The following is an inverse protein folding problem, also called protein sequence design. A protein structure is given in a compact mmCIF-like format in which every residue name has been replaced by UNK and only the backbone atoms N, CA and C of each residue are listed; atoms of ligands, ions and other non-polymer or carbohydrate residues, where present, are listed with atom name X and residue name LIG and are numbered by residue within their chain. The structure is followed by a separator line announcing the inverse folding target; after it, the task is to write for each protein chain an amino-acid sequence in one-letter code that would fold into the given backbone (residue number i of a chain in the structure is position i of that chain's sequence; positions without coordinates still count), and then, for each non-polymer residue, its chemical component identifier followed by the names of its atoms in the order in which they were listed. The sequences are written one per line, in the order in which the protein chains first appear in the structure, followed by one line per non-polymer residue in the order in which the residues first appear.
data_IF_299229990940
#
_entry.id   IF_299229990940
#
_cell.length_a   1.000
_cell.length_b   1.000
_cell.length_c   1.000
_cell.angle_alpha   90.00
_cell.angle_beta   90.00
_cell.angle_gamma   90.00
#
_symmetry.space_group_name_H-M   'P 1'
#
loop_
_entity.id
_entity.type
_entity.pdbx_description
1 polymer ?
#
# COMPACT_ATOMS: atom_id res chain seq x y z
N UNK A 1 -50.84 44.24 -19.10
CA UNK A 1 -50.03 42.62 -19.42
C UNK A 1 -49.06 42.64 -19.03
N UNK A 2 -48.92 41.74 -17.47
CA UNK A 2 -47.70 41.72 -17.04
C UNK A 2 -47.28 40.24 -17.03
N UNK A 3 -46.47 39.32 -17.76
CA UNK A 3 -45.95 38.18 -18.50
C UNK A 3 -45.00 37.62 -17.52
N UNK A 4 -45.72 36.71 -16.46
CA UNK A 4 -45.19 36.38 -15.28
C UNK A 4 -44.44 34.65 -15.86
N UNK A 5 -43.43 34.78 -16.57
CA UNK A 5 -42.63 33.51 -16.68
C UNK A 5 -41.20 33.32 -16.10
N UNK A 6 -41.28 32.82 -14.91
CA UNK A 6 -39.89 32.74 -14.14
C UNK A 6 -40.14 32.10 -13.08
N UNK A 7 -40.95 30.76 -13.77
CA UNK A 7 -41.11 29.66 -13.06
C UNK A 7 -39.93 28.36 -12.92
N UNK A 8 -39.44 28.20 -14.14
CA UNK A 8 -38.71 26.75 -14.22
C UNK A 8 -37.34 26.67 -13.91
N UNK A 9 -36.58 27.96 -13.82
CA UNK A 9 -35.39 27.54 -12.97
C UNK A 9 -34.69 27.38 -11.68
N UNK A 10 -36.03 26.93 -10.85
CA UNK A 10 -35.48 26.94 -9.75
C UNK A 10 -35.64 25.03 -9.91
N UNK A 11 -36.90 24.99 -10.77
CA UNK A 11 -36.67 23.04 -10.84
C UNK A 11 -35.12 22.52 -11.76
N UNK A 12 -34.78 23.43 -12.96
CA UNK A 12 -33.69 23.34 -13.18
C UNK A 12 -32.26 23.45 -12.63
N UNK A 13 -32.52 23.71 -11.49
CA UNK A 13 -31.41 24.66 -10.53
C UNK A 13 -31.19 23.60 -9.46
N UNK A 14 -32.50 22.57 -8.99
CA UNK A 14 -32.30 21.08 -8.85
C UNK A 14 -31.60 20.44 -8.99
N UNK A 15 -32.29 20.22 -10.30
CA UNK A 15 -31.98 18.89 -11.27
C UNK A 15 -30.79 18.89 -11.56
N UNK A 16 -30.39 20.13 -11.47
CA UNK A 16 -28.39 20.04 -11.42
C UNK A 16 -27.81 19.77 -10.69
N UNK A 17 -28.56 20.27 -9.24
CA UNK A 17 -27.63 19.81 -8.30
C UNK A 17 -27.73 18.61 -7.61
N UNK A 18 -28.77 18.28 -8.47
CA UNK A 18 -29.04 16.91 -7.73
C UNK A 18 -28.02 15.72 -8.35
N UNK A 19 -27.89 16.11 -9.68
CA UNK A 19 -26.81 15.34 -10.71
C UNK A 19 -25.58 15.32 -10.08
N UNK A 20 -25.06 16.56 -9.74
CA UNK A 20 -23.67 17.41 -9.16
C UNK A 20 -23.65 16.15 -7.61
N UNK A 21 -24.60 16.74 -6.63
CA UNK A 21 -24.52 16.06 -5.56
C UNK A 21 -23.96 14.08 -6.14
N UNK A 22 -24.68 13.12 -7.46
CA UNK A 22 -24.71 12.14 -7.45
C UNK A 22 -23.41 11.55 -7.80
N UNK A 23 -22.85 12.35 -9.05
CA UNK A 23 -21.32 11.94 -9.52
C UNK A 23 -20.16 13.09 -8.02
N UNK A 24 -20.30 13.72 -7.65
CA UNK A 24 -19.98 14.22 -6.15
C UNK A 24 -19.52 12.17 -5.13
N UNK A 25 -20.69 12.25 -4.87
CA UNK A 25 -20.88 10.97 -4.07
C UNK A 25 -20.42 9.54 -4.62
N UNK A 26 -20.25 9.36 -6.37
CA UNK A 26 -19.60 8.07 -6.99
C UNK A 26 -18.38 8.25 -7.20
N UNK A 27 -17.57 9.83 -7.36
CA UNK A 27 -16.04 9.96 -6.90
C UNK A 27 -15.59 9.30 -5.91
N UNK A 28 -16.76 10.01 -5.05
CA UNK A 28 -15.95 10.47 -3.43
C UNK A 28 -16.06 8.64 -3.11
N UNK A 29 -16.92 8.07 -3.24
CA UNK A 29 -16.35 6.27 -3.01
C UNK A 29 -15.35 5.79 -3.91
N UNK A 30 -15.16 6.05 -5.10
CA UNK A 30 -13.58 5.74 -5.41
C UNK A 30 -12.39 6.20 -5.01
N UNK A 31 -12.64 7.55 -5.00
CA UNK A 31 -11.07 7.90 -4.21
C UNK A 31 -11.00 7.39 -2.60
N UNK A 32 -11.79 7.18 -1.70
CA UNK A 32 -11.99 6.20 -0.89
C UNK A 32 -10.98 5.00 -0.95
N UNK A 33 -11.10 4.35 -1.75
CA UNK A 33 -10.83 2.71 -2.34
C UNK A 33 -9.61 2.78 -2.57
N UNK A 34 -9.13 3.93 -3.38
CA UNK A 34 -7.74 3.95 -4.09
C UNK A 34 -7.08 4.79 -2.79
N UNK A 35 -7.56 5.49 -2.18
CA UNK A 35 -6.63 5.79 -0.77
C UNK A 35 -6.30 4.55 -0.17
N UNK A 36 -6.81 3.89 0.34
CA UNK A 36 -6.69 2.86 0.81
C UNK A 36 -5.85 1.55 -0.23
N UNK A 37 -5.45 1.64 -1.41
CA UNK A 37 -4.90 0.58 -1.85
C UNK A 37 -3.79 1.08 -2.20
N UNK A 38 -3.74 2.37 -2.38
CA UNK A 38 -2.43 2.91 -2.82
C UNK A 38 -1.54 2.89 -1.21
N UNK A 39 -1.97 3.02 -0.16
CA UNK A 39 -1.40 2.49 1.37
C UNK A 39 -1.01 1.28 1.31
N UNK A 40 -2.36 0.02 0.93
CA UNK A 40 -1.64 -0.97 0.65
C UNK A 40 -0.52 -1.26 -0.27
N UNK A 41 -0.26 -0.67 -1.10
CA UNK A 41 0.48 -0.93 -2.14
C UNK A 41 1.70 -0.35 -1.69
N UNK A 42 1.76 0.64 -1.23
CA UNK A 42 3.29 1.42 -0.82
C UNK A 42 3.64 0.50 0.65
N UNK A 43 2.84 -0.39 1.37
CA UNK A 43 3.08 -1.03 2.12
C UNK A 43 3.46 -2.77 1.94
N UNK A 44 2.80 -3.03 0.98
CA UNK A 44 3.40 -4.02 0.16
C UNK A 44 5.14 -4.03 0.07
N UNK A 45 5.08 -2.73 -0.84
CA UNK A 45 6.61 -2.45 -1.45
C UNK A 45 8.01 -2.54 -0.29
N UNK A 46 7.31 -2.15 0.82
CA UNK A 46 8.39 -2.76 1.88
C UNK A 46 8.51 -3.71 2.31
N UNK A 47 7.24 -4.12 2.25
CA UNK A 47 7.40 -5.69 2.68
C UNK A 47 8.06 -6.45 1.94
N UNK A 48 7.98 -6.73 0.60
CA UNK A 48 8.61 -7.26 -0.98
C UNK A 48 9.92 -6.50 -0.34
N UNK A 49 10.67 -5.56 -0.36
CA UNK A 49 11.88 -5.26 -0.27
C UNK A 49 12.51 -5.96 0.50
N UNK A 50 11.97 -5.46 1.74
CA UNK A 50 12.31 -6.37 3.49
C UNK A 50 12.79 -8.38 2.93
N UNK A 51 11.74 -8.26 2.30
CA UNK A 51 12.10 -10.46 2.08
C UNK A 51 13.03 -10.65 1.41
N UNK A 52 13.09 -9.61 -0.02
CA UNK A 52 14.31 -10.09 -1.08
C UNK A 52 15.71 -9.77 -0.57
N UNK A 53 15.79 -8.39 0.69
CA UNK A 53 17.19 -8.41 1.03
C UNK A 53 17.16 -9.28 2.03
N UNK A 54 16.00 -10.16 2.22
CA UNK A 54 16.63 -11.13 3.90
C UNK A 54 16.76 -12.43 3.20
N UNK A 55 15.90 -12.47 2.02
CA UNK A 55 16.67 -13.43 1.16
C UNK A 55 18.13 -13.64 0.59
N UNK A 56 18.42 -12.11 -0.18
CA UNK A 56 19.57 -11.80 -0.63
C UNK A 56 20.70 -12.12 0.53
N UNK A 57 20.67 -11.84 1.60
CA UNK A 57 21.59 -12.09 2.65
C UNK A 57 21.30 -13.48 3.15
N UNK A 58 20.54 -14.00 3.41
CA UNK A 58 20.64 -15.63 3.42
C UNK A 58 21.62 -16.45 2.32
N UNK A 59 21.40 -16.19 0.93
CA UNK A 59 21.91 -16.56 -0.18
C UNK A 59 23.08 -16.22 0.34
N UNK A 60 23.67 -15.20 0.43
CA UNK A 60 24.92 -14.18 0.52
C UNK A 60 25.84 -15.02 1.33
N UNK A 61 25.16 -15.27 3.34
CA UNK A 61 25.71 -16.10 3.67
C UNK A 61 26.45 -17.62 3.14
N UNK A 62 25.53 -18.23 2.76
CA UNK A 62 25.34 -19.58 1.84
C UNK A 62 26.54 -19.64 1.03
N UNK A 63 26.15 -18.78 0.35
CA UNK A 63 27.65 -18.89 -0.94
C UNK A 63 28.83 -18.31 -0.35
N UNK A 64 29.23 -17.45 0.41
CA UNK A 64 30.15 -17.33 0.85
C UNK A 64 30.99 -17.99 2.20
N UNK A 65 30.02 -18.37 2.82
CA UNK A 65 30.57 -19.71 3.98
C UNK A 65 29.84 -20.75 4.16
N UNK A 66 28.65 -21.04 3.19
CA UNK A 66 28.31 -22.50 3.07
C UNK A 66 27.63 -22.88 4.77
N UNK A 67 27.02 -21.83 5.19
CA UNK A 67 26.65 -21.86 6.46
C UNK A 67 25.24 -22.39 6.22
N UNK A 68 24.82 -22.73 5.44
CA UNK A 68 23.40 -23.58 5.59
C UNK A 68 24.05 -24.84 5.52
N UNK A 69 24.89 -25.44 4.50
CA UNK A 69 25.32 -26.42 4.46
C UNK A 69 26.42 -27.25 5.78
N UNK A 70 27.10 -26.20 6.39
CA UNK A 70 27.38 -26.63 7.65
C UNK A 70 27.11 -26.95 9.26
N UNK A 71 27.44 -27.74 9.78
CA UNK A 71 26.69 -28.15 11.20
C UNK A 71 27.04 -27.09 12.10
N UNK A 72 28.11 -26.18 12.06
CA UNK A 72 28.50 -24.97 12.87
C UNK A 72 27.48 -23.85 12.59
N UNK A 73 26.42 -23.78 12.99
CA UNK A 73 25.55 -23.21 12.46
C UNK A 73 26.58 -21.25 13.12
N UNK A 74 26.14 -19.94 12.30
CA UNK A 74 26.97 -18.70 12.85
C UNK A 74 25.86 -18.32 14.05
N UNK A 75 26.78 -17.60 14.64
CA UNK A 75 26.40 -17.34 16.12
C UNK A 75 25.83 -15.77 15.71
N UNK A 76 26.59 -15.24 14.86
CA UNK A 76 26.21 -13.80 14.35
C UNK A 76 26.03 -13.52 12.80
N UNK A 77 24.68 -13.15 11.80
CA UNK A 77 24.29 -12.75 11.05
C UNK A 77 24.84 -11.32 10.22
N UNK A 78 25.72 -10.39 9.84
CA UNK A 78 25.32 -8.97 9.50
C UNK A 78 24.64 -9.16 8.14
N UNK A 79 23.86 -8.11 8.26
CA UNK A 79 23.25 -7.62 6.53
C UNK A 79 22.59 -6.47 6.62
N UNK A 80 22.72 -6.01 5.91
CA UNK A 80 21.88 -4.28 6.09
C UNK A 80 22.49 -3.07 7.04
N UNK A 81 24.22 -3.77 7.42
CA UNK A 81 24.57 -2.73 8.53
C UNK A 81 24.21 -3.48 10.04
N UNK A 82 22.62 -4.61 10.25
CA UNK A 82 21.96 -4.74 11.23
C UNK A 82 23.20 -6.63 11.79
N UNK A 83 23.11 -6.25 12.65
CA UNK A 83 23.64 -7.57 13.36
C UNK A 83 22.93 -8.49 14.11
N UNK A 84 22.42 -9.67 13.38
CA UNK A 84 21.00 -10.55 14.09
C UNK A 84 22.64 -11.66 14.52
N UNK A 85 22.00 -12.00 16.10
CA UNK A 85 22.55 -13.31 16.65
C UNK A 85 21.32 -13.66 16.47
N UNK A 86 21.98 -15.34 15.98
CA UNK A 86 20.98 -16.48 16.34
C UNK A 86 20.99 -17.41 17.57
N UNK A 87 20.24 -17.65 18.25
CA UNK A 87 20.10 -18.63 19.11
C UNK A 87 19.47 -19.71 18.71
N UNK A 88 20.22 -20.70 18.52
CA UNK A 88 19.67 -22.18 18.20
C UNK A 88 18.13 -22.63 18.93
N UNK A 89 17.26 -22.40 18.93
CA UNK A 89 15.97 -23.27 20.13
C UNK A 89 16.32 -24.18 19.50
N UNK A 90 15.92 -25.56 20.06
CA UNK A 90 16.11 -26.84 20.79
C UNK A 90 14.69 -27.57 20.37
#
# INVERSE_FOLDING_TARGET
MKNRNRGFTLLLATLISSLLLLLGAAIFNVIKKEIILSSLGRDSQFAFYAADTGAECALYWDFRFNHFGSSTPPTEITCDGQTISITISN
#
